data_IF_982992068186
#
_entry.id   IF_982992068186
#
_cell.length_a   1.000
_cell.length_b   1.000
_cell.length_c   1.000
_cell.angle_alpha   90.00
_cell.angle_beta   90.00
_cell.angle_gamma   90.00
#
_symmetry.space_group_name_H-M   'P 1'
#
loop_
_entity.id
_entity.type
_entity.pdbx_description
1 polymer ?
#
# COMPACT_ATOMS: atom_id res chain seq x y z
N UNK A 1 -14.98 10.86 24.74
CA UNK A 1 -13.66 10.73 23.86
C UNK A 1 -12.59 11.39 22.66
N UNK A 2 -11.79 11.84 23.37
CA UNK A 2 -11.28 13.13 22.29
C UNK A 2 -10.85 11.84 21.04
N UNK A 3 -11.45 12.81 19.86
CA UNK A 3 -10.90 12.10 18.69
C UNK A 3 -10.00 12.35 18.49
N UNK A 4 -9.17 10.78 18.21
CA UNK A 4 -7.96 10.23 18.05
C UNK A 4 -7.41 10.97 16.41
N UNK A 5 -6.67 12.09 16.59
CA UNK A 5 -6.26 12.64 15.32
C UNK A 5 -5.67 11.81 13.98
N UNK A 6 -5.32 10.31 14.35
CA UNK A 6 -4.89 9.30 13.96
C UNK A 6 -6.25 8.73 12.61
N UNK A 7 -6.82 8.55 14.29
CA UNK A 7 -8.53 8.04 13.11
C UNK A 7 -9.19 9.22 12.02
N UNK A 8 -8.69 10.59 11.95
CA UNK A 8 -9.23 11.56 11.25
C UNK A 8 -8.40 11.29 9.98
N UNK A 9 -7.19 10.99 9.80
CA UNK A 9 -6.20 10.96 8.72
C UNK A 9 -6.71 9.83 7.83
N UNK A 10 -6.96 8.38 8.88
CA UNK A 10 -7.06 7.36 7.92
C UNK A 10 -8.89 7.44 7.13
N UNK A 11 -9.37 8.21 8.14
CA UNK A 11 -10.73 8.57 7.25
C UNK A 11 -10.75 9.10 6.02
N UNK A 12 -9.87 10.10 5.93
CA UNK A 12 -9.81 10.66 4.63
C UNK A 12 -8.73 10.13 3.47
N UNK A 13 -7.86 9.29 4.20
CA UNK A 13 -7.77 8.34 3.31
C UNK A 13 -8.34 7.38 2.57
N UNK A 14 -9.17 6.80 3.60
CA UNK A 14 -10.14 5.51 2.72
C UNK A 14 -11.20 6.06 1.59
N UNK A 15 -11.66 7.67 2.31
CA UNK A 15 -12.34 8.62 1.36
C UNK A 15 -12.06 8.81 0.34
N UNK A 16 -10.41 8.65 -0.48
CA UNK A 16 -9.88 9.45 -0.78
C UNK A 16 -9.57 7.73 -1.58
N UNK A 17 -9.40 6.21 -1.08
CA UNK A 17 -9.64 5.37 -1.97
C UNK A 17 -11.06 5.11 -2.55
N UNK A 18 -12.01 5.26 -1.80
CA UNK A 18 -13.55 5.07 -2.11
C UNK A 18 -13.44 6.07 -3.68
N UNK A 19 -13.19 7.27 -3.79
CA UNK A 19 -13.32 8.09 -5.26
C UNK A 19 -12.47 7.46 -6.28
N UNK A 20 -11.24 6.84 -5.96
CA UNK A 20 -10.28 6.51 -6.77
C UNK A 20 -11.12 5.02 -7.52
N UNK A 21 -11.58 4.34 -6.79
CA UNK A 21 -12.36 3.28 -6.90
C UNK A 21 -13.61 3.55 -8.05
N UNK A 22 -14.25 4.43 -7.69
CA UNK A 22 -15.63 5.03 -8.08
C UNK A 22 -14.92 5.19 -9.31
N UNK A 23 -13.76 6.47 -9.86
CA UNK A 23 -13.59 6.80 -10.88
C UNK A 23 -13.08 5.74 -12.04
N UNK A 24 -12.28 4.55 -11.56
CA UNK A 24 -12.22 3.73 -12.10
C UNK A 24 -13.22 2.33 -12.12
N UNK A 25 -14.49 2.92 -12.23
CA UNK A 25 -15.86 2.08 -12.45
C UNK A 25 -15.83 0.96 -11.58
N UNK A 26 -15.26 0.74 -10.69
CA UNK A 26 -15.31 -0.46 -9.33
C UNK A 26 -16.81 -0.81 -9.44
N UNK A 27 -17.72 -1.44 -8.80
CA UNK A 27 -18.41 -1.34 -8.84
C UNK A 27 -18.65 -2.34 -7.24
N UNK A 28 -19.59 -2.05 -6.29
CA UNK A 28 -19.71 -3.01 -4.83
C UNK A 28 -19.20 -1.85 -3.82
N UNK A 29 -18.99 -2.57 -2.66
CA UNK A 29 -18.44 -1.79 -1.25
C UNK A 29 -16.79 -2.11 -1.30
N UNK A 30 -16.71 -1.12 -0.66
CA UNK A 30 -15.01 -1.16 -0.57
C UNK A 30 -14.62 -1.91 1.27
N UNK A 31 -14.33 -2.69 0.84
CA UNK A 31 -14.56 -4.19 2.10
C UNK A 31 -12.91 -3.83 2.78
N UNK A 32 -11.90 -3.83 1.81
CA UNK A 32 -10.32 -3.80 2.26
C UNK A 32 -9.57 -3.29 1.27
N UNK A 33 -8.75 -2.52 1.72
CA UNK A 33 -7.63 -1.99 0.82
C UNK A 33 -6.67 -1.91 1.73
N UNK A 34 -5.02 -1.44 0.42
CA UNK A 34 -3.66 -1.51 1.16
C UNK A 34 -3.10 -0.97 0.16
N UNK A 35 -2.40 0.57 0.74
CA UNK A 35 -1.41 0.82 0.21
C UNK A 35 -0.01 1.05 0.47
N UNK A 36 1.00 0.33 -0.16
CA UNK A 36 2.32 0.35 -0.32
C UNK A 36 2.91 1.92 0.14
N UNK A 37 3.78 2.20 0.92
CA UNK A 37 4.17 3.34 0.50
C UNK A 37 6.01 3.20 1.01
N UNK A 38 6.61 3.55 -0.07
CA UNK A 38 8.52 3.90 0.25
C UNK A 38 8.84 5.07 0.29
N UNK A 39 9.88 5.36 0.91
CA UNK A 39 10.43 6.89 1.63
C UNK A 39 11.71 6.48 1.27
N UNK A 40 12.43 6.96 0.82
CA UNK A 40 13.83 7.24 1.30
C UNK A 40 14.52 8.39 1.56
N UNK A 41 15.38 8.15 2.66
CA UNK A 41 16.03 9.51 3.32
C UNK A 41 17.33 9.08 3.49
N UNK A 42 17.73 10.15 3.69
CA UNK A 42 19.52 9.73 3.89
C UNK A 42 20.25 10.71 4.93
N UNK A 43 21.09 10.19 5.56
CA UNK A 43 21.23 10.22 6.69
C UNK A 43 22.40 10.99 6.72
N UNK A 44 23.21 11.50 7.78
CA UNK A 44 23.91 12.44 7.53
C UNK A 44 25.79 12.24 7.31
N UNK A 45 25.76 10.59 7.37
CA UNK A 45 26.66 10.11 6.15
C UNK A 45 26.33 9.72 4.79
N UNK A 46 25.63 10.14 4.35
CA UNK A 46 25.20 10.33 2.85
C UNK A 46 24.71 8.64 2.57
N UNK A 47 24.16 8.08 3.67
CA UNK A 47 23.67 6.47 3.84
C UNK A 47 22.10 5.95 3.16
N UNK A 48 21.55 5.91 2.38
CA UNK A 48 20.22 5.85 1.70
C UNK A 48 19.69 5.15 2.84
N UNK A 49 18.27 5.34 3.79
CA UNK A 49 17.40 4.03 4.62
C UNK A 49 16.69 4.46 3.30
N UNK A 50 15.75 3.56 3.59
CA UNK A 50 15.00 3.20 2.45
C UNK A 50 13.84 2.24 3.92
N UNK A 51 12.70 2.88 3.78
CA UNK A 51 11.55 2.66 4.49
C UNK A 51 10.11 1.99 3.55
N UNK A 52 9.86 0.47 3.81
CA UNK A 52 8.50 0.47 2.97
C UNK A 52 8.20 -0.42 3.93
N UNK A 53 6.55 1.09 3.80
CA UNK A 53 5.18 0.32 4.72
C UNK A 53 3.97 -0.14 3.72
N UNK A 54 3.03 -0.52 4.60
CA UNK A 54 2.21 -0.67 4.45
C UNK A 54 0.61 -0.08 5.35
N UNK A 55 -0.01 0.82 4.70
CA UNK A 55 -1.07 1.69 5.26
C UNK A 55 -2.25 0.83 5.15
N UNK A 56 -3.33 0.43 6.43
CA UNK A 56 -4.36 -0.44 6.02
C UNK A 56 -5.50 0.55 7.07
N UNK A 57 -6.95 0.07 7.14
CA UNK A 57 -7.77 0.33 7.45
C UNK A 57 -7.92 0.87 9.18
N UNK A 58 -7.93 1.79 9.29
CA UNK A 58 -8.15 2.07 11.19
C UNK A 58 -6.60 2.26 11.59
N UNK A 59 -5.59 1.99 10.78
CA UNK A 59 -4.33 1.73 11.33
C UNK A 59 -3.43 0.38 11.54
N UNK A 60 -4.28 -0.69 10.95
CA UNK A 60 -3.82 -1.35 10.98
C UNK A 60 -4.16 -3.00 12.00
N UNK A 61 -5.19 -3.06 12.85
CA UNK A 61 -5.76 -3.73 13.87
C UNK A 61 -5.76 -5.15 12.87
N UNK A 62 -6.18 -5.48 11.59
CA UNK A 62 -6.16 -6.46 11.19
C UNK A 62 -5.24 -6.18 9.82
N UNK A 63 -4.53 -7.04 9.47
CA UNK A 63 -3.53 -7.45 8.37
C UNK A 63 -4.60 -8.32 7.22
N UNK A 64 -4.68 -7.68 6.26
CA UNK A 64 -5.10 -8.93 5.14
C UNK A 64 -3.94 -9.23 4.37
N UNK A 65 -3.36 -10.92 5.35
CA UNK A 65 -2.29 -11.31 4.98
C UNK A 65 -2.04 -11.90 3.37
N UNK A 66 -2.96 -12.41 3.26
CA UNK A 66 -3.66 -12.97 2.11
C UNK A 66 -3.44 -12.07 0.85
N UNK A 67 -3.76 -10.84 0.94
CA UNK A 67 -3.82 -9.79 0.02
C UNK A 67 -2.15 -8.91 -0.18
N UNK A 68 -1.40 -9.45 1.14
CA UNK A 68 -0.61 -8.80 0.54
C UNK A 68 0.32 -9.83 0.16
N UNK A 69 0.46 -11.12 0.70
CA UNK A 69 1.36 -12.04 -0.03
C UNK A 69 0.95 -11.88 -1.37
N UNK A 70 -0.60 -12.56 -2.08
CA UNK A 70 -0.35 -12.60 -2.99
C UNK A 70 -0.33 -11.54 -4.62
N UNK A 71 0.44 -10.10 -3.48
CA UNK A 71 0.32 -8.97 -4.48
C UNK A 71 2.26 -8.86 -4.36
N UNK A 72 2.65 -9.89 -3.60
CA UNK A 72 4.68 -9.85 -3.63
C UNK A 72 4.30 -10.79 -4.92
N UNK A 73 3.57 -12.00 -4.32
CA UNK A 73 3.70 -13.07 -5.04
C UNK A 73 3.59 -12.51 -6.91
N UNK A 74 2.78 -11.81 -7.02
CA UNK A 74 2.16 -11.87 -8.23
C UNK A 74 3.54 -9.98 -9.06
N UNK A 75 4.03 -9.19 -8.35
CA UNK A 75 5.07 -8.73 -8.42
C UNK A 75 6.05 -9.37 -8.56
N UNK A 76 6.73 -10.46 -7.95
CA UNK A 76 8.10 -11.29 -8.16
C UNK A 76 7.80 -12.01 -9.61
N UNK A 77 6.71 -12.40 -9.51
CA UNK A 77 6.10 -13.76 -10.93
C UNK A 77 6.84 -12.72 -12.11
N UNK A 78 6.23 -11.60 -12.14
CA UNK A 78 6.16 -10.03 -13.21
C UNK A 78 7.90 -9.95 -13.18
N UNK A 79 8.83 -9.45 -12.38
CA UNK A 79 9.94 -9.33 -12.17
C UNK A 79 10.67 -10.28 -13.30
N UNK A 80 10.64 -11.87 -12.33
CA UNK A 80 11.46 -12.54 -12.99
C UNK A 80 10.79 -13.02 -14.73
N UNK A 81 9.75 -12.82 -15.27
CA UNK A 81 9.35 -12.89 -16.31
C UNK A 81 10.04 -11.48 -16.86
N UNK A 82 9.89 -10.31 -16.43
CA UNK A 82 10.82 -9.07 -17.09
C UNK A 82 12.77 -9.35 -17.14
N UNK A 83 13.20 -10.15 -15.88
CA UNK A 83 14.55 -10.34 -16.15
C UNK A 83 14.72 -11.14 -17.77
N UNK A 84 13.72 -12.56 -17.35
CA UNK A 84 13.90 -13.36 -18.10
C UNK A 84 13.90 -12.95 -19.94
N UNK A 85 13.06 -11.99 -19.92
CA UNK A 85 12.66 -11.45 -21.60
C UNK A 85 14.37 -10.44 -21.75
N UNK A 86 14.91 -10.30 -21.02
CA UNK A 86 16.40 -8.99 -20.93
C UNK A 86 17.46 -9.98 -21.19
N UNK A 87 17.20 -11.25 -21.08
CA UNK A 87 18.23 -12.32 -21.23
C UNK A 87 18.40 -13.20 -22.87
N UNK A 88 17.46 -12.14 -23.44
CA UNK A 88 17.19 -12.65 -24.92
C UNK A 88 17.81 -11.90 -25.70
#
# INVERSE_FOLDING_TARGET
MSEDPTNAAYRQLEAAVEEVCRLEGYEGVLTEWVVIAASQRFDEDGDGITQVGYLLPSGGGAVPHHRVMGLLDYVQARMRAEVARDDD
#
